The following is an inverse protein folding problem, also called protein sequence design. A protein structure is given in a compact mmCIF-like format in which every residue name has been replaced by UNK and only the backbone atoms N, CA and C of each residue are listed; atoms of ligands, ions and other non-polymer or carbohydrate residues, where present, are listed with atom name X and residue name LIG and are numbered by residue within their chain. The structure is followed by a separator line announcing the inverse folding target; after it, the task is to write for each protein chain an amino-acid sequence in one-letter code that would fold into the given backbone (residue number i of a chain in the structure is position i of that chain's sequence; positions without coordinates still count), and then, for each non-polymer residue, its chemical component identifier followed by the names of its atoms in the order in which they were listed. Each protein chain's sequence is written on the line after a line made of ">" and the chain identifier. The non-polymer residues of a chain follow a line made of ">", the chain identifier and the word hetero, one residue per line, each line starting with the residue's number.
data_IF_037207754339
#
_entry.id   IF_037207754339
#
_cell.length_a   1.000
_cell.length_b   1.000
_cell.length_c   1.000
_cell.angle_alpha   90.00
_cell.angle_beta   90.00
_cell.angle_gamma   90.00
#
_symmetry.space_group_name_H-M   'P 1'
#
loop_
_entity.id
_entity.type
_entity.pdbx_description
1 polymer ?
#
# COMPACT_ATOMS: atom_id res chain seq x y z
N UNK A 1 -6.86 -13.54 -13.27
CA UNK A 1 -7.21 -12.37 -12.28
C UNK A 1 -5.31 -11.99 -12.37
N UNK A 2 -5.00 -10.44 -12.64
CA UNK A 2 -3.59 -10.67 -12.32
C UNK A 2 -3.33 -10.28 -11.31
N UNK A 3 -3.07 -10.66 -10.06
CA UNK A 3 -2.23 -9.92 -8.91
C UNK A 3 -0.60 -9.06 -9.25
N UNK A 4 -0.93 -7.79 -9.22
CA UNK A 4 -0.35 -6.87 -9.23
C UNK A 4 0.66 -6.71 -8.11
N UNK A 5 1.87 -7.21 -7.69
CA UNK A 5 2.51 -7.05 -6.56
C UNK A 5 2.87 -4.82 -6.50
N UNK A 6 2.21 -4.39 -5.88
CA UNK A 6 2.78 -2.75 -5.87
C UNK A 6 3.91 -2.12 -4.85
N UNK A 7 3.78 -3.07 -4.02
CA UNK A 7 4.89 -2.61 -3.10
C UNK A 7 5.15 -3.95 -2.17
N UNK A 8 6.69 -4.05 -1.69
CA UNK A 8 7.16 -5.42 -1.04
C UNK A 8 7.87 -4.23 -0.03
N UNK A 9 7.82 -4.08 1.36
CA UNK A 9 8.25 -3.34 2.47
C UNK A 9 8.99 -4.66 3.34
N UNK A 10 10.33 -4.33 3.49
CA UNK A 10 10.38 -5.35 5.17
C UNK A 10 10.65 -4.12 6.23
N UNK A 11 9.89 -4.46 7.25
CA UNK A 11 10.02 -3.77 8.17
C UNK A 11 9.83 -4.54 9.55
N UNK A 12 11.15 -4.86 10.17
CA UNK A 12 11.72 -5.65 11.24
C UNK A 12 12.25 -6.81 10.37
N UNK A 13 11.81 -7.66 10.86
CA UNK A 13 12.00 -9.02 10.03
C UNK A 13 10.50 -9.27 9.47
N UNK A 14 9.66 -8.98 9.14
CA UNK A 14 8.30 -8.75 8.99
C UNK A 14 8.71 -8.43 7.01
N UNK A 15 7.96 -9.42 5.89
CA UNK A 15 7.83 -8.88 5.02
C UNK A 15 6.20 -8.45 4.81
N UNK A 16 6.41 -6.92 4.25
CA UNK A 16 4.67 -6.44 3.46
C UNK A 16 4.56 -6.58 2.37
N UNK A 17 3.94 -7.19 1.48
CA UNK A 17 3.36 -7.27 0.43
C UNK A 17 1.81 -6.36 0.24
N UNK A 18 1.93 -5.47 -0.92
CA UNK A 18 0.13 -5.15 -1.10
C UNK A 18 0.32 -5.05 -2.36
N UNK A 19 -0.92 -5.91 -2.73
CA UNK A 19 -1.11 -6.36 -4.25
C UNK A 19 -2.91 -6.03 -4.56
N UNK A 20 -2.85 -5.56 -5.67
CA UNK A 20 -4.29 -5.15 -6.27
C UNK A 20 -4.35 -6.10 -7.55
N UNK A 21 -6.05 -6.19 -7.17
CA UNK A 21 -6.46 -7.11 -8.72
C UNK A 21 -6.00 -6.47 -9.61
N UNK A 22 -6.03 -5.46 -9.92
CA UNK A 22 -5.74 -4.86 -11.31
C UNK A 22 -4.50 -3.14 -10.94
N UNK A 23 -4.01 -3.14 -12.23
CA UNK A 23 -2.75 -1.70 -11.91
C UNK A 23 -3.55 -0.81 -12.33
N UNK A 24 -4.95 -0.16 -12.36
CA UNK A 24 -5.63 1.02 -13.66
C UNK A 24 -7.44 0.99 -12.68
N UNK A 25 -7.45 2.07 -12.55
CA UNK A 25 -8.56 2.42 -11.71
C UNK A 25 -9.38 3.74 -12.13
N UNK A 26 -10.41 4.00 -12.19
CA UNK A 26 -11.31 5.32 -12.31
C UNK A 26 -11.63 5.94 -11.19
N UNK A 27 -11.61 7.20 -11.47
CA UNK A 27 -12.33 8.02 -10.48
C UNK A 27 -13.46 7.65 -9.64
N UNK A 28 -13.92 7.35 -8.17
CA UNK A 28 -15.06 6.75 -7.50
C UNK A 28 -14.97 5.25 -7.86
N UNK A 29 -14.02 4.35 -8.53
CA UNK A 29 -13.83 2.98 -8.26
C UNK A 29 -13.55 2.26 -7.20
N UNK A 30 -13.95 1.35 -6.98
CA UNK A 30 -13.65 0.44 -5.79
C UNK A 30 -12.36 -0.34 -6.11
N UNK A 31 -10.95 0.05 -5.11
CA UNK A 31 -9.87 -0.59 -5.10
C UNK A 31 -10.15 -1.69 -3.90
N UNK A 32 -10.12 -2.99 -4.82
CA UNK A 32 -10.01 -4.10 -3.71
C UNK A 32 -8.59 -4.61 -4.00
N UNK A 33 -7.95 -5.41 -2.67
CA UNK A 33 -6.58 -5.85 -2.59
C UNK A 33 -6.59 -6.90 -1.65
N UNK A 34 -5.15 -6.68 -1.25
CA UNK A 34 -4.86 -7.67 0.10
C UNK A 34 -3.16 -7.04 0.67
N UNK A 35 -3.17 -7.11 1.58
CA UNK A 35 -1.73 -7.09 1.94
C UNK A 35 -1.65 -8.13 2.84
N UNK A 36 -0.22 -8.47 2.43
CA UNK A 36 -0.07 -10.44 3.20
C UNK A 36 1.27 -9.66 3.82
N UNK A 37 0.97 -10.35 4.70
CA UNK A 37 2.77 -10.49 6.16
C UNK A 37 2.83 -11.59 6.00
N UNK A 38 4.37 -11.48 5.92
CA UNK A 38 5.31 -12.40 5.86
C UNK A 38 6.09 -12.69 6.93
N UNK A 39 6.00 -13.19 8.38
CA UNK A 39 6.95 -13.23 9.22
C UNK A 39 8.32 -13.60 9.23
N UNK A 40 9.47 -13.55 9.67
CA UNK A 40 10.57 -13.87 9.53
C UNK A 40 11.12 -14.75 10.21
N UNK A 41 11.97 -14.61 11.32
CA UNK A 41 12.59 -15.57 12.14
C UNK A 41 12.46 -15.10 13.84
N UNK A 42 11.50 -14.49 13.66
CA UNK A 42 11.02 -14.06 15.10
C UNK A 42 9.27 -13.30 15.14
N UNK A 43 8.64 -13.56 16.12
CA UNK A 43 7.81 -13.06 16.29
C UNK A 43 7.46 -11.42 16.19
N UNK A 44 6.69 -10.82 15.48
CA UNK A 44 6.59 -8.90 15.12
C UNK A 44 4.91 -9.38 15.65
N UNK A 45 4.76 -7.83 16.58
CA UNK A 45 3.86 -7.67 16.63
C UNK A 45 3.12 -6.45 15.55
N UNK A 46 2.27 -6.46 15.14
CA UNK A 46 1.60 -5.83 14.02
C UNK A 46 -0.17 -4.81 14.94
N UNK A 47 0.16 -3.83 15.25
CA UNK A 47 -0.62 -2.70 16.16
C UNK A 47 -1.46 -2.21 14.97
N UNK A 48 -0.94 -1.52 14.07
CA UNK A 48 -1.74 -0.99 12.96
C UNK A 48 -1.55 -1.53 11.36
N UNK A 49 -1.88 -1.28 10.22
CA UNK A 49 -1.66 -1.55 9.03
C UNK A 49 -2.50 0.33 7.94
N UNK A 50 -1.95 0.90 7.73
CA UNK A 50 -2.68 1.90 7.04
C UNK A 50 -2.19 1.79 5.19
N UNK A 51 -2.88 1.94 4.67
CA UNK A 51 -2.91 2.38 3.22
C UNK A 51 -2.60 3.79 2.79
N UNK A 52 -1.78 4.32 2.26
CA UNK A 52 -1.45 5.66 1.55
C UNK A 52 -1.41 5.74 0.13
N UNK A 53 -2.22 6.18 0.20
CA UNK A 53 -2.27 7.10 -2.03
C UNK A 53 -1.86 7.99 -1.91
N UNK A 54 -0.63 8.24 -2.72
CA UNK A 54 0.48 9.23 -2.99
C UNK A 54 0.14 9.41 -4.15
N UNK A 55 0.32 11.43 -4.69
CA UNK A 55 0.54 11.98 -5.71
C UNK A 55 1.78 12.02 -5.66
N UNK A 56 3.07 11.21 -6.38
CA UNK A 56 4.24 11.57 -7.23
C UNK A 56 5.04 13.23 -7.34
N UNK A 57 5.57 13.75 -7.08
CA UNK A 57 6.02 14.64 -7.04
C UNK A 57 6.43 14.82 -8.38
N UNK A 58 6.56 15.96 -9.66
CA UNK A 58 7.40 16.24 -10.87
C UNK A 58 8.66 15.38 -10.52
N UNK A 59 9.43 14.66 -11.09
CA UNK A 59 11.07 14.30 -11.20
C UNK A 59 10.77 13.15 -10.03
N UNK A 60 9.65 12.76 -9.46
CA UNK A 60 10.41 11.35 -8.96
C UNK A 60 10.36 10.02 -9.66
N UNK A 61 11.35 8.99 -9.05
CA UNK A 61 11.35 7.84 -9.95
C UNK A 61 11.03 7.40 -9.29
N UNK A 62 10.42 6.01 -9.94
CA UNK A 62 9.54 4.69 -9.12
C UNK A 62 10.09 3.92 -7.87
N UNK A 63 11.70 4.36 -7.79
CA UNK A 63 12.49 3.57 -7.36
C UNK A 63 12.91 4.23 -6.17
N UNK A 64 12.54 5.81 -5.64
CA UNK A 64 12.84 6.23 -4.26
C UNK A 64 11.87 5.66 -3.15
N UNK A 65 12.75 5.82 -1.93
CA UNK A 65 11.81 5.40 -0.94
C UNK A 65 11.07 7.02 -1.02
N UNK A 66 9.91 6.49 -0.10
CA UNK A 66 8.66 7.64 -0.06
C UNK A 66 9.33 8.84 0.48
N UNK A 67 9.39 10.13 -0.47
CA UNK A 67 9.77 11.03 -0.41
C UNK A 67 8.48 11.91 1.31
N UNK A 68 9.52 12.69 1.81
CA UNK A 68 8.27 13.13 3.09
C UNK A 68 7.84 14.52 2.25
N UNK A 69 7.88 14.65 1.04
CA UNK A 69 7.37 15.93 0.09
C UNK A 69 6.25 15.07 -0.46
N UNK A 70 5.58 13.79 -0.81
CA UNK A 70 5.16 13.31 -1.83
C UNK A 70 3.71 13.86 -0.97
N UNK A 71 2.20 13.96 -1.85
CA UNK A 71 1.29 14.87 -1.81
C UNK A 71 0.28 13.50 -1.35
N UNK A 72 -0.48 13.24 -0.39
CA UNK A 72 -1.00 12.24 0.43
C UNK A 72 -2.85 12.83 -0.17
N UNK A 73 -3.19 11.97 -1.03
CA UNK A 73 -4.63 11.97 -1.80
C UNK A 73 -5.55 11.33 -0.41
N UNK A 74 -4.89 9.88 -0.43
CA UNK A 74 -5.97 8.87 0.69
C UNK A 74 -5.13 8.54 1.48
N UNK A 75 -6.05 8.03 3.02
CA UNK A 75 -5.14 6.80 3.99
C UNK A 75 -6.62 5.81 4.00
N UNK A 76 -6.32 5.02 3.93
CA UNK A 76 -7.29 3.74 4.20
C UNK A 76 -6.56 2.63 5.71
N UNK A 77 -7.70 2.68 6.87
CA UNK A 77 -6.79 2.39 7.52
C UNK A 77 -7.56 0.66 7.73
N UNK A 78 -6.82 -0.56 7.69
CA UNK A 78 -6.80 -1.73 7.70
C UNK A 78 -6.75 -2.33 9.45
N UNK A 79 -8.08 -2.47 9.93
CA UNK A 79 -7.77 -3.01 11.61
C UNK A 79 -7.44 -4.38 11.56
N UNK A 80 -6.05 -4.02 12.09
CA UNK A 80 -4.97 -5.04 12.49
C UNK A 80 -3.99 -4.92 13.46
N UNK A 81 -4.37 -5.28 14.71
CA UNK A 81 -4.16 -5.53 15.82
C UNK A 81 -3.70 -7.22 15.96
N UNK A 82 -2.30 -7.40 15.72
CA UNK A 82 -2.20 -9.07 15.92
C UNK A 82 -0.82 -8.88 15.83
N UNK A 83 -0.79 -10.38 16.81
CA UNK A 83 0.64 -10.82 16.31
C UNK A 83 1.09 -12.05 15.10
N UNK A 84 2.19 -11.37 14.24
CA UNK A 84 2.57 -12.51 13.49
C UNK A 84 3.77 -13.17 13.55
N UNK A 85 3.33 -14.44 13.71
CA UNK A 85 4.14 -15.42 14.03
C UNK A 85 5.78 -15.86 13.50
N UNK A 86 6.85 -16.29 13.75
CA UNK A 86 8.07 -16.74 13.25
C UNK A 86 7.45 -17.43 11.98
N UNK A 87 8.10 -17.36 10.37
CA UNK A 87 7.71 -17.73 9.20
C UNK A 87 5.87 -18.18 8.85
N UNK A 88 5.08 -16.86 9.51
CA UNK A 88 3.68 -17.28 9.35
C UNK A 88 3.50 -16.73 8.31
N UNK A 89 2.40 -16.51 7.32
CA UNK A 89 1.56 -15.55 6.47
C UNK A 89 0.32 -15.40 6.38
N UNK A 90 0.44 -14.10 6.83
CA UNK A 90 -1.27 -13.61 7.30
C UNK A 90 -1.64 -13.03 5.83
N UNK A 91 -2.56 -12.89 5.33
CA UNK A 91 -3.44 -12.16 4.49
C UNK A 91 -4.52 -11.45 5.38
N UNK A 92 -4.99 -9.75 4.79
CA UNK A 92 -5.57 -9.22 4.90
C UNK A 92 -6.36 -8.20 3.50
N UNK A 93 -7.60 -8.98 3.23
CA UNK A 93 -8.17 -8.18 2.42
C UNK A 93 -8.83 -6.94 2.71
N UNK A 94 -8.46 -5.84 1.67
CA UNK A 94 -9.35 -4.22 2.06
C UNK A 94 -9.94 -3.93 0.80
N UNK A 95 -10.70 -3.15 0.95
CA UNK A 95 -11.44 -2.77 0.22
C UNK A 95 -11.69 -1.14 0.58
N UNK A 96 -11.87 -0.38 -0.26
CA UNK A 96 -11.72 1.19 -0.26
C UNK A 96 -12.03 2.10 -1.74
N UNK A 97 -13.08 3.13 -1.32
CA UNK A 97 -13.70 3.41 -2.74
C UNK A 97 -12.61 5.04 -3.14
N UNK A 98 -12.03 4.87 -4.14
CA UNK A 98 -11.29 5.59 -4.21
C UNK A 98 -11.75 7.01 -4.49
N UNK A 99 -11.33 8.08 -3.74
CA UNK A 99 -11.97 9.40 -4.22
C UNK A 99 -11.58 9.82 -4.99
N UNK A 100 -12.76 11.17 -5.77
CA UNK A 100 -12.29 11.57 -6.77
C UNK A 100 -11.10 12.92 -6.61
N UNK A 101 -10.08 12.76 -7.07
CA UNK A 101 -8.94 13.73 -6.75
C UNK A 101 -8.68 14.17 -8.17
N UNK A 102 -8.24 15.91 -8.09
CA UNK A 102 -8.19 16.67 -8.57
C UNK A 102 -6.06 16.37 -8.94
N UNK A 103 -5.81 15.71 -9.97
CA UNK A 103 -4.07 15.51 -9.98
C UNK A 103 -4.22 16.80 -10.46
N UNK A 104 -2.62 16.89 -10.33
CA UNK A 104 -1.89 18.52 -10.53
C UNK A 104 -1.75 18.04 -12.46
N UNK A 105 -2.69 18.45 -13.31
CA UNK A 105 -2.21 18.87 -13.96
C UNK A 105 -0.42 18.83 -15.05
N UNK A 106 0.08 17.91 -15.03
CA UNK A 106 1.45 18.27 -15.11
C UNK A 106 1.70 19.32 -16.51
N UNK A 107 2.07 20.89 -15.92
CA UNK A 107 2.27 21.91 -16.54
C UNK A 107 3.55 21.42 -17.40
N UNK A 108 3.59 20.46 -19.08
CA UNK A 108 4.40 20.62 -20.11
C UNK A 108 4.77 22.22 -20.17
N UNK A 109 5.98 22.69 -19.40
CA UNK A 109 6.66 23.60 -20.09
C UNK A 109 7.63 23.45 -21.10
#
# INVERSE_FOLDING_TARGET
>A
MLDKILTSLKVGELTVDTRLEKADFKADETVSGKVILKGGNEDEEVSRIRLTLLEPKEGSNENKDFDESDKVLQMYEIKSEQVVEKAQTVEKPFEFRLANFDLAETQML
#
